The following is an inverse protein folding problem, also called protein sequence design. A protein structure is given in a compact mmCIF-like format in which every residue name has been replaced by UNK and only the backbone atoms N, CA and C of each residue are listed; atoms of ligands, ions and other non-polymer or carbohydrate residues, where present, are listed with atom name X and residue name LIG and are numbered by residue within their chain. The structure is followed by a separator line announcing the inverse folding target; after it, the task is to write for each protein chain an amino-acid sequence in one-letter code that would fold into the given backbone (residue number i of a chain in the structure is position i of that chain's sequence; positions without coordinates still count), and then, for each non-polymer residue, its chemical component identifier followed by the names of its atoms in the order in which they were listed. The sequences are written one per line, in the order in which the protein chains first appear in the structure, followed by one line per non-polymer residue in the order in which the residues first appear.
data_IF_524252544117
#
_entry.id   IF_524252544117
#
_cell.length_a   1.000
_cell.length_b   1.000
_cell.length_c   1.000
_cell.angle_alpha   90.00
_cell.angle_beta   90.00
_cell.angle_gamma   90.00
#
_symmetry.space_group_name_H-M   'P 1'
#
loop_
_entity.id
_entity.type
_entity.pdbx_description
1 polymer ?
#
# COMPACT_ATOMS: atom_id res chain seq x y z
N UNK A 1 -0.91 -21.11 21.71
CA UNK A 1 -1.63 -19.79 21.34
C UNK A 1 -2.33 -20.88 19.89
N UNK A 2 -3.38 -20.55 19.74
CA UNK A 2 -4.46 -21.48 18.25
C UNK A 2 -3.84 -20.29 17.14
N UNK A 3 -3.47 -20.53 15.90
CA UNK A 3 -3.41 -20.18 14.75
C UNK A 3 -4.53 -19.20 14.37
N UNK A 4 -4.02 -17.95 14.57
CA UNK A 4 -5.22 -16.84 13.96
C UNK A 4 -4.64 -15.94 12.58
N UNK A 5 -5.84 -15.85 11.75
CA UNK A 5 -5.04 -15.19 10.46
C UNK A 5 -6.20 -14.24 10.04
N UNK A 6 -5.31 -12.92 10.20
CA UNK A 6 -6.69 -11.95 10.29
C UNK A 6 -6.39 -10.97 8.51
N UNK A 7 -7.56 -11.36 8.01
CA UNK A 7 -7.79 -10.84 6.69
C UNK A 7 -8.48 -9.73 6.20
N UNK A 8 -8.21 -9.13 5.59
CA UNK A 8 -9.23 -7.74 4.41
C UNK A 8 -10.61 -8.32 5.01
N UNK A 9 -11.48 -7.88 5.47
CA UNK A 9 -12.70 -8.51 4.93
C UNK A 9 -13.41 -7.88 3.66
N UNK A 10 -13.87 -9.00 3.05
CA UNK A 10 -14.95 -8.95 1.92
C UNK A 10 -15.77 -7.79 1.59
N UNK A 11 -16.47 -7.32 2.64
CA UNK A 11 -16.86 -6.24 3.02
C UNK A 11 -16.32 -5.21 1.81
N UNK A 12 -15.14 -4.86 2.11
CA UNK A 12 -14.30 -3.54 1.57
C UNK A 12 -14.35 -3.69 -0.18
N UNK A 13 -14.30 -4.88 -0.42
CA UNK A 13 -14.24 -4.68 -1.76
C UNK A 13 -15.38 -4.47 -2.36
N UNK A 14 -16.26 -4.45 -2.22
CA UNK A 14 -17.80 -3.61 -3.21
C UNK A 14 -17.67 -2.14 -2.62
N UNK A 15 -17.19 -1.60 -2.19
CA UNK A 15 -16.83 -0.32 -1.59
C UNK A 15 -15.83 0.21 -2.82
N UNK A 16 -15.01 -0.30 -2.61
CA UNK A 16 -13.72 -0.24 -3.70
C UNK A 16 -14.50 -0.48 -4.95
N UNK A 17 -14.88 -1.36 -5.42
CA UNK A 17 -15.47 -1.40 -6.30
C UNK A 17 -16.75 -0.19 -7.15
N UNK A 18 -17.27 -0.07 -6.24
CA UNK A 18 -18.03 1.36 -6.05
C UNK A 18 -17.74 2.82 -6.58
N UNK A 19 -16.39 3.20 -5.67
CA UNK A 19 -15.56 3.99 -6.36
C UNK A 19 -15.26 3.96 -7.46
N UNK A 20 -14.22 2.70 -8.14
CA UNK A 20 -13.47 2.51 -9.18
C UNK A 20 -14.84 2.89 -10.20
N UNK A 21 -15.69 1.95 -10.19
CA UNK A 21 -17.18 1.96 -11.26
C UNK A 21 -17.65 3.52 -11.52
N UNK A 22 -17.88 4.09 -10.41
CA UNK A 22 -18.13 5.46 -10.34
C UNK A 22 -17.23 6.31 -11.36
N UNK A 23 -15.49 6.23 -10.74
CA UNK A 23 -14.40 7.01 -11.56
C UNK A 23 -14.64 6.31 -13.29
N UNK A 24 -14.56 4.87 -14.05
CA UNK A 24 -14.65 4.30 -15.19
C UNK A 24 -16.34 4.99 -15.69
N UNK A 25 -17.48 5.25 -14.73
CA UNK A 25 -18.84 5.88 -15.39
C UNK A 25 -18.53 6.98 -15.88
N UNK A 26 -17.87 8.30 -14.34
CA UNK A 26 -17.60 9.78 -15.20
C UNK A 26 -16.78 9.26 -16.50
N UNK A 27 -15.42 8.75 -16.69
CA UNK A 27 -14.67 8.76 -17.78
C UNK A 27 -15.49 8.32 -18.96
N UNK A 28 -16.57 7.27 -18.93
CA UNK A 28 -17.48 6.95 -19.88
C UNK A 28 -17.94 8.32 -20.55
N UNK A 29 -18.88 8.49 -19.45
CA UNK A 29 -20.04 9.37 -20.10
C UNK A 29 -19.04 10.84 -20.65
N UNK A 30 -17.91 10.71 -20.22
CA UNK A 30 -16.83 12.22 -20.85
C UNK A 30 -16.83 11.80 -22.41
N UNK A 31 -15.71 10.57 -22.50
CA UNK A 31 -15.75 10.14 -23.73
C UNK A 31 -16.68 9.96 -24.48
N UNK A 32 -18.02 9.83 -24.00
CA UNK A 32 -19.04 9.36 -24.95
C UNK A 32 -19.50 11.37 -25.50
N UNK A 33 -19.55 12.25 -24.70
CA UNK A 33 -19.77 13.54 -24.89
C UNK A 33 -18.32 14.14 -25.90
N UNK A 34 -17.49 13.80 -25.70
CA UNK A 34 -16.33 14.48 -25.98
C UNK A 34 -16.04 13.64 -27.94
N UNK A 35 -17.02 12.51 -28.15
CA UNK A 35 -16.82 11.96 -29.75
C UNK A 35 -15.70 11.23 -29.95
N UNK A 36 -14.73 10.84 -28.64
CA UNK A 36 -13.77 10.14 -28.57
C UNK A 36 -13.85 8.99 -29.14
N UNK A 37 -13.38 8.59 -30.53
CA UNK A 37 -13.65 7.72 -31.13
C UNK A 37 -13.33 5.98 -30.10
N UNK A 38 -14.30 5.06 -30.61
CA UNK A 38 -13.99 4.10 -29.81
C UNK A 38 -13.28 3.33 -29.36
N UNK A 39 -11.82 3.05 -30.08
CA UNK A 39 -10.72 2.26 -29.59
C UNK A 39 -10.21 3.27 -28.24
N UNK A 40 -9.88 4.35 -28.47
CA UNK A 40 -9.43 5.32 -26.96
C UNK A 40 -10.01 5.03 -25.93
N UNK A 41 -11.69 4.66 -26.16
CA UNK A 41 -12.44 4.51 -25.11
C UNK A 41 -12.22 2.96 -24.27
N UNK A 42 -12.24 1.88 -25.17
CA UNK A 42 -11.84 1.08 -24.77
C UNK A 42 -10.57 0.76 -24.12
N UNK A 43 -9.41 1.38 -24.97
CA UNK A 43 -8.12 1.48 -24.07
C UNK A 43 -8.33 1.73 -22.52
N UNK A 44 -9.11 3.00 -22.02
CA UNK A 44 -9.06 3.41 -20.77
C UNK A 44 -10.10 2.83 -19.95
N UNK A 45 -10.83 2.21 -20.40
CA UNK A 45 -11.82 1.03 -19.94
C UNK A 45 -10.93 0.12 -19.09
N UNK A 46 -10.16 -0.60 -20.34
CA UNK A 46 -8.87 -1.88 -20.28
C UNK A 46 -8.53 -1.29 -18.75
N UNK A 47 -7.51 -0.28 -19.42
CA UNK A 47 -6.49 0.09 -18.11
C UNK A 47 -7.23 0.49 -16.78
N UNK A 48 -8.34 1.25 -16.98
CA UNK A 48 -9.19 1.15 -15.66
C UNK A 48 -9.03 0.05 -15.03
N UNK A 49 -9.84 -1.09 -15.26
CA UNK A 49 -10.38 -2.44 -15.02
C UNK A 49 -9.17 -2.99 -14.25
N UNK A 50 -8.00 -2.91 -15.37
CA UNK A 50 -7.00 -3.51 -14.79
C UNK A 50 -6.37 -3.28 -13.70
N UNK A 51 -6.07 -2.00 -13.63
CA UNK A 51 -5.50 -1.09 -12.32
C UNK A 51 -6.41 -1.50 -11.29
N UNK A 52 -8.00 -1.34 -10.98
CA UNK A 52 -8.80 -1.78 -10.13
C UNK A 52 -8.74 -2.78 -10.19
N UNK A 53 -8.46 -4.04 -10.80
CA UNK A 53 -8.36 -5.47 -9.93
C UNK A 53 -6.99 -5.69 -9.63
N UNK A 54 -5.53 -4.98 -10.01
CA UNK A 54 -4.00 -5.08 -9.15
C UNK A 54 -4.55 -4.64 -7.68
N UNK A 55 -5.28 -3.76 -7.46
CA UNK A 55 -5.94 -3.04 -5.89
C UNK A 55 -6.60 -3.95 -5.38
N UNK A 56 -7.46 -4.76 -6.00
CA UNK A 56 -8.42 -4.87 -5.19
C UNK A 56 -7.75 -6.98 -5.03
N UNK A 57 -6.71 -7.52 -6.09
CA UNK A 57 -5.95 -8.52 -4.94
C UNK A 57 -4.35 -8.49 -4.49
N UNK A 58 -4.45 -6.76 -4.56
CA UNK A 58 -2.95 -6.27 -4.24
C UNK A 58 -4.00 -6.67 -2.62
N UNK A 59 -5.41 -5.89 -2.12
CA UNK A 59 -5.93 -5.34 -0.82
C UNK A 59 -6.17 -6.98 0.02
N UNK A 60 -6.78 -7.55 -1.01
CA UNK A 60 -6.87 -9.00 -0.61
C UNK A 60 -5.78 -10.26 -0.35
N UNK A 61 -5.05 -9.89 -0.62
CA UNK A 61 -3.43 -11.05 -0.69
C UNK A 61 -2.88 -10.36 0.63
N UNK A 62 -3.40 -9.06 1.37
CA UNK A 62 -2.78 -8.41 2.62
C UNK A 62 -3.45 -9.54 3.89
N UNK A 63 -2.36 -10.50 4.39
CA UNK A 63 -2.71 -11.33 5.26
C UNK A 63 -2.00 -11.35 6.33
N UNK A 64 -2.26 -10.93 7.80
CA UNK A 64 -0.70 -11.82 8.89
C UNK A 64 -1.18 -12.52 9.47
N UNK A 65 -0.84 -13.75 9.33
CA UNK A 65 -1.14 -15.09 10.37
C UNK A 65 -0.02 -14.83 11.59
N UNK A 66 -0.55 -15.64 12.61
CA UNK A 66 -0.06 -15.66 14.01
C UNK A 66 -0.26 -17.35 13.99
N UNK A 67 1.01 -17.50 14.40
CA UNK A 67 1.18 -19.05 14.93
C UNK A 67 1.96 -19.49 15.52
N UNK A 68 2.13 -20.76 16.44
CA UNK A 68 3.21 -20.94 17.65
C UNK A 68 4.57 -20.68 16.95
N UNK A 69 4.80 -20.66 15.61
CA UNK A 69 6.26 -20.32 15.55
C UNK A 69 6.78 -19.04 15.03
N UNK A 70 5.51 -17.61 14.94
CA UNK A 70 5.98 -16.78 15.08
C UNK A 70 4.56 -15.78 14.37
N UNK A 71 5.30 -14.86 13.37
CA UNK A 71 3.84 -14.18 12.90
C UNK A 71 4.64 -13.76 11.23
N UNK A 72 3.95 -14.44 10.31
CA UNK A 72 4.07 -14.12 8.72
C UNK A 72 3.00 -12.78 8.14
N UNK A 73 3.68 -11.86 7.97
CA UNK A 73 3.05 -11.13 7.08
C UNK A 73 3.27 -11.13 5.76
N UNK A 74 2.12 -10.75 5.43
CA UNK A 74 2.04 -10.78 3.44
C UNK A 74 1.92 -9.55 3.04
N UNK A 75 2.47 -9.13 2.47
CA UNK A 75 2.61 -7.68 1.62
C UNK A 75 1.90 -8.46 0.19
N UNK A 76 2.12 -7.00 -0.45
CA UNK A 76 1.47 -7.27 -1.66
C UNK A 76 1.77 -8.02 -2.56
N UNK A 77 3.42 -8.61 -2.22
CA UNK A 77 4.08 -8.58 -3.38
C UNK A 77 4.90 -9.83 -2.65
N UNK A 78 5.24 -9.92 -1.38
CA UNK A 78 5.94 -11.11 -0.76
C UNK A 78 5.67 -11.16 0.52
N UNK A 79 5.39 -12.48 0.84
CA UNK A 79 5.20 -13.02 2.38
C UNK A 79 6.64 -12.66 3.24
N UNK A 80 6.83 -12.61 4.35
CA UNK A 80 8.23 -12.56 5.37
C UNK A 80 7.15 -13.44 6.95
N UNK A 81 8.25 -14.19 7.33
CA UNK A 81 7.30 -14.67 8.51
C UNK A 81 9.25 -13.82 9.39
N UNK A 82 8.02 -13.62 10.78
CA UNK A 82 9.40 -13.28 12.13
C UNK A 82 8.88 -14.35 12.70
N UNK A 83 9.85 -15.02 13.41
CA UNK A 83 9.95 -15.73 14.73
C UNK A 83 9.66 -15.27 15.78
N UNK A 84 9.26 -15.80 16.37
CA UNK A 84 9.39 -15.24 18.12
C UNK A 84 10.77 -15.04 18.10
N UNK A 85 11.45 -15.37 18.30
CA UNK A 85 12.97 -14.90 18.51
C UNK A 85 13.74 -13.67 17.99
N UNK A 86 13.52 -13.59 17.05
CA UNK A 86 13.61 -12.92 15.69
C UNK A 86 12.57 -11.28 16.13
N UNK A 87 12.06 -11.34 17.03
CA UNK A 87 10.78 -10.51 17.24
C UNK A 87 11.68 -9.75 18.49
N UNK A 88 11.82 -8.08 18.39
CA UNK A 88 12.60 -7.38 20.16
C UNK A 88 11.43 -6.86 20.27
N UNK A 89 10.42 -6.42 19.71
CA UNK A 89 8.86 -6.13 20.19
C UNK A 89 7.75 -6.05 19.79
N UNK A 90 7.31 -5.36 20.45
CA UNK A 90 5.14 -5.78 20.27
C UNK A 90 4.40 -4.75 20.34
N UNK A 91 4.24 -3.18 19.97
CA UNK A 91 3.77 -2.40 20.46
C UNK A 91 2.47 -2.23 19.56
N UNK A 92 1.18 -1.14 20.22
CA UNK A 92 0.74 -0.64 19.26
C UNK A 92 1.29 0.88 19.43
N UNK A 93 1.34 1.27 17.88
CA UNK A 93 1.43 2.43 17.79
C UNK A 93 0.19 3.81 17.08
N UNK A 94 0.14 4.90 17.81
CA UNK A 94 -0.17 5.97 16.74
C UNK A 94 0.47 6.59 15.64
N UNK A 95 0.25 6.26 14.53
CA UNK A 95 1.02 7.31 13.47
C UNK A 95 0.49 8.91 14.18
N UNK A 96 2.05 9.43 13.67
CA UNK A 96 1.68 10.87 14.50
C UNK A 96 1.31 11.74 13.53
N UNK A 97 0.11 12.80 14.35
CA UNK A 97 -0.66 13.38 14.11
C UNK A 97 -0.36 14.52 13.08
N UNK A 98 0.90 14.36 12.90
CA UNK A 98 1.71 15.76 11.91
C UNK A 98 1.93 15.47 10.38
N UNK A 99 1.17 14.08 9.74
CA UNK A 99 1.14 13.86 8.75
C UNK A 99 -0.58 13.71 7.96
N UNK A 100 -0.97 14.62 8.03
CA UNK A 100 -2.43 15.31 6.76
C UNK A 100 -3.42 14.24 6.81
N UNK A 101 -3.52 13.14 7.70
CA UNK A 101 -4.37 12.44 7.71
C UNK A 101 -5.23 12.07 9.55
N UNK A 102 -6.60 12.68 9.76
CA UNK A 102 -6.98 12.64 11.07
C UNK A 102 -7.81 11.83 11.44
N UNK A 103 -7.44 10.31 10.31
CA UNK A 103 -7.84 9.29 10.85
C UNK A 103 -6.91 7.90 10.69
N UNK A 104 -6.10 8.43 11.87
CA UNK A 104 -4.92 7.61 11.92
C UNK A 104 -4.95 6.35 13.15
N UNK A 105 -5.60 5.32 12.72
CA UNK A 105 -5.59 4.13 13.55
C UNK A 105 -4.62 4.04 14.08
N UNK A 106 -4.41 3.09 15.69
CA UNK A 106 -4.12 2.49 16.63
C UNK A 106 -3.88 1.42 15.53
N UNK A 107 -2.18 1.15 15.56
CA UNK A 107 -1.99 -0.63 14.75
C UNK A 107 -0.85 -1.23 15.64
N UNK A 108 -0.77 -2.04 15.70
CA UNK A 108 0.31 -2.97 16.25
C UNK A 108 1.36 -3.08 14.84
N UNK A 109 2.78 -2.56 15.81
CA UNK A 109 3.54 -2.67 15.07
C UNK A 109 4.32 -3.69 15.75
N UNK A 110 5.52 -4.36 15.32
CA UNK A 110 6.38 -5.34 15.04
C UNK A 110 7.77 -4.62 14.73
N UNK A 111 8.81 -4.77 15.94
CA UNK A 111 10.17 -4.95 15.75
C UNK A 111 11.02 -5.66 15.85
N UNK A 112 11.66 -6.11 14.20
CA UNK A 112 12.75 -7.23 14.02
C UNK A 112 13.61 -6.86 14.95
N UNK A 113 14.79 -7.98 15.22
CA UNK A 113 16.05 -7.78 15.70
C UNK A 113 16.87 -7.00 15.35
N UNK A 114 16.50 -6.15 14.06
CA UNK A 114 17.36 -5.56 13.96
C UNK A 114 16.54 -4.24 14.10
N UNK A 115 15.55 -3.76 15.04
CA UNK A 115 14.73 -3.03 15.24
C UNK A 115 13.98 -2.32 14.05
N UNK A 116 13.96 -3.19 13.16
CA UNK A 116 13.13 -2.21 11.40
C UNK A 116 11.67 -2.53 12.03
N UNK A 117 11.05 -1.51 11.82
CA UNK A 117 9.68 -1.07 11.82
C UNK A 117 8.91 -1.94 11.05
N UNK A 118 8.16 -2.91 11.20
CA UNK A 118 6.62 -3.86 10.36
C UNK A 118 5.43 -3.39 11.12
N UNK A 119 4.90 -2.92 10.22
CA UNK A 119 3.12 -2.78 10.32
C UNK A 119 2.61 -4.11 9.89
N UNK A 120 2.38 -4.39 11.49
CA UNK A 120 1.54 -5.55 10.78
C UNK A 120 -0.34 -5.59 10.49
N UNK A 121 -0.32 -5.84 9.28
CA UNK A 121 -1.19 -5.24 8.15
C UNK A 121 -2.70 -6.15 8.73
N UNK A 122 -3.82 -5.39 8.62
CA UNK A 122 -4.82 -6.31 9.21
C UNK A 122 -5.16 -6.14 11.11
N UNK A 123 -3.83 -6.14 11.75
CA UNK A 123 -4.31 -6.32 13.79
C UNK A 123 -4.35 -4.44 13.85
N UNK A 124 -5.64 -4.03 13.56
CA UNK A 124 -5.57 -2.79 14.10
C UNK A 124 -7.26 -2.20 14.85
N UNK A 125 -7.20 -1.04 15.36
CA UNK A 125 -8.42 -1.16 16.97
C UNK A 125 -9.84 -0.98 15.49
N UNK A 126 -9.95 -0.55 14.31
CA UNK A 126 -10.89 -0.38 13.83
C UNK A 126 -11.51 -1.90 13.12
N UNK A 127 -10.48 -2.81 13.20
CA UNK A 127 -10.31 -4.12 12.48
C UNK A 127 -10.84 -5.42 14.16
N UNK A 128 -10.86 -4.84 14.86
CA UNK A 128 -10.90 -5.90 16.06
C UNK A 128 -11.81 -4.92 16.87
N UNK A 129 -12.48 -4.05 16.60
CA UNK A 129 -13.73 -3.59 17.08
C UNK A 129 -13.81 -2.39 18.31
N UNK A 130 -12.45 -1.87 18.39
CA UNK A 130 -12.52 -1.12 19.37
C UNK A 130 -10.40 -0.72 19.94
N UNK A 131 -10.29 0.11 20.74
CA UNK A 131 -8.86 0.38 20.84
C UNK A 131 -8.76 -0.68 22.19
N UNK A 132 -9.40 -1.35 23.10
CA UNK A 132 -9.87 -2.35 24.23
C UNK A 132 -9.53 -3.98 23.30
N UNK A 133 -10.19 -4.12 22.20
CA UNK A 133 -9.77 -5.42 21.71
C UNK A 133 -8.54 -5.64 21.15
N UNK A 134 -7.79 -4.13 20.41
CA UNK A 134 -6.59 -4.24 19.91
C UNK A 134 -5.87 -4.46 21.37
N UNK A 135 -6.01 -4.22 22.86
CA UNK A 135 -5.01 -4.46 23.16
C UNK A 135 -5.37 -5.65 23.91
N UNK A 136 -6.24 -6.27 24.08
CA UNK A 136 -6.37 -7.63 24.34
C UNK A 136 -5.56 -8.30 23.60
N UNK A 137 -5.63 -8.20 22.11
CA UNK A 137 -4.87 -8.77 21.22
C UNK A 137 -3.52 -9.08 21.32
N UNK A 138 -2.85 -7.59 21.26
CA UNK A 138 -1.57 -7.19 21.78
C UNK A 138 -0.80 -7.82 22.88
N UNK A 139 -1.85 -7.95 23.87
CA UNK A 139 -1.17 -9.12 25.36
C UNK A 139 -1.31 -10.41 25.30
N UNK A 140 -2.20 -10.85 24.29
CA UNK A 140 -2.03 -12.15 24.06
C UNK A 140 -0.73 -12.42 23.27
N UNK A 141 -0.60 -11.30 21.64
CA UNK A 141 0.54 -11.60 21.07
C UNK A 141 2.32 -11.69 21.85
N UNK A 142 1.89 -10.33 22.86
CA UNK A 142 3.18 -10.69 23.46
C UNK A 142 3.42 -11.66 24.75
N UNK A 143 2.40 -12.30 25.17
CA UNK A 143 2.23 -13.50 26.04
C UNK A 143 3.06 -15.23 25.03
N UNK A 144 2.26 -14.92 24.04
CA UNK A 144 2.91 -15.99 22.98
C UNK A 144 4.45 -15.67 22.75
N UNK A 145 4.90 -14.35 22.44
CA UNK A 145 6.15 -13.95 22.26
C UNK A 145 7.38 -14.10 23.30
N UNK A 146 6.80 -14.00 24.54
CA UNK A 146 7.14 -14.47 25.51
C UNK A 146 7.55 -15.53 26.16
N UNK A 147 6.93 -16.73 25.56
CA UNK A 147 6.92 -17.67 25.72
C UNK A 147 8.23 -18.29 24.41
N UNK A 148 7.89 -17.90 23.53
CA UNK A 148 8.28 -18.53 21.97
C UNK A 148 9.73 -17.46 21.93
N UNK A 149 10.28 -16.52 22.64
CA UNK A 149 11.64 -16.12 22.58
C UNK A 149 12.81 -16.71 22.46
N UNK A 150 12.79 -17.84 23.47
CA UNK A 150 13.76 -18.44 23.55
C UNK A 150 14.54 -18.06 25.20
N UNK A 151 15.73 -18.37 25.48
CA UNK A 151 16.01 -18.31 27.06
C UNK A 151 17.34 -16.86 26.54
N UNK A 152 17.92 -17.26 25.18
CA UNK A 152 19.06 -16.50 24.66
C UNK A 152 18.19 -15.19 24.79
N UNK A 153 16.88 -14.65 24.82
CA UNK A 153 16.46 -13.20 24.21
C UNK A 153 17.51 -12.18 25.44
N UNK A 154 17.59 -11.21 24.88
CA UNK A 154 17.75 -10.32 26.10
C UNK A 154 17.40 -8.71 25.19
N UNK A 155 16.98 -8.24 26.52
CA UNK A 155 16.33 -6.71 26.43
C UNK A 155 17.05 -5.56 25.73
N UNK A 156 17.02 -5.11 25.08
CA UNK A 156 18.21 -3.73 24.58
C UNK A 156 17.71 -2.44 24.64
N UNK A 157 17.17 -2.27 26.14
CA UNK A 157 16.38 -0.67 26.29
C UNK A 157 16.95 0.38 25.52
N UNK A 158 18.29 0.93 26.10
CA UNK A 158 19.03 1.54 24.85
C UNK A 158 18.51 2.08 23.37
N UNK A 159 18.70 0.82 22.98
CA UNK A 159 18.15 0.54 21.44
C UNK A 159 16.66 1.34 20.87
N UNK A 160 15.77 0.52 22.24
CA UNK A 160 14.55 0.86 22.05
C UNK A 160 13.88 2.39 22.36
N UNK A 161 15.14 2.93 23.24
CA UNK A 161 14.38 4.20 23.61
C UNK A 161 14.70 5.63 22.39
N UNK A 162 16.05 5.10 21.41
CA UNK A 162 16.44 5.94 20.52
C UNK A 162 15.75 5.58 19.11
N UNK A 163 14.65 4.22 19.34
CA UNK A 163 13.93 4.01 18.32
C UNK A 163 12.62 4.91 18.66
N UNK A 164 12.05 5.44 19.77
CA UNK A 164 11.16 6.01 19.90
C UNK A 164 11.36 7.86 19.42
N UNK A 165 12.79 8.05 19.58
CA UNK A 165 13.11 9.51 18.75
C UNK A 165 13.07 9.36 17.28
N UNK A 166 13.88 8.26 16.46
CA UNK A 166 13.73 7.83 15.18
C UNK A 166 12.10 7.97 14.11
N UNK A 167 11.40 7.23 15.52
CA UNK A 167 9.82 6.57 15.26
C UNK A 167 9.09 8.47 14.80
N UNK A 168 9.36 9.07 15.41
CA UNK A 168 8.87 10.69 15.50
C UNK A 168 9.47 11.63 14.21
N UNK A 169 10.02 10.93 13.15
CA UNK A 169 11.25 11.47 12.29
C UNK A 169 10.78 10.88 11.01
N UNK A 170 10.30 9.78 11.12
CA UNK A 170 10.42 8.50 10.01
C UNK A 170 9.15 8.76 9.31
N UNK A 171 9.30 9.64 8.05
CA UNK A 171 7.98 9.84 7.12
C UNK A 171 7.45 8.12 6.75
N UNK A 172 6.31 7.89 7.26
CA UNK A 172 5.73 6.75 6.79
C UNK A 172 6.29 6.15 5.52
N UNK A 173 6.74 5.23 4.98
CA UNK A 173 7.43 4.49 3.89
C UNK A 173 5.97 4.13 2.96
N UNK A 174 4.92 4.18 3.50
CA UNK A 174 3.53 4.39 3.20
C UNK A 174 3.34 6.02 2.45
N UNK A 175 3.73 7.02 2.99
CA UNK A 175 3.53 7.95 2.31
C UNK A 175 3.97 7.95 1.15
N UNK A 176 5.78 7.65 1.03
CA UNK A 176 6.31 7.62 -0.05
C UNK A 176 5.63 6.61 -0.88
N UNK A 177 4.99 5.49 -0.65
CA UNK A 177 3.95 4.76 -1.68
C UNK A 177 2.75 5.80 -2.16
N UNK A 178 2.14 6.04 -1.16
CA UNK A 178 0.97 7.17 -1.39
C UNK A 178 1.95 8.52 -2.44
N UNK A 179 2.15 8.83 -2.16
CA UNK A 179 2.79 9.80 -3.08
C UNK A 179 3.14 9.73 -4.46
N UNK A 180 3.88 8.30 -4.31
CA UNK A 180 4.03 7.18 -5.60
C UNK A 180 3.61 7.41 -6.33
N UNK A 181 2.00 6.60 -5.72
CA UNK A 181 0.58 6.37 -6.63
C UNK A 181 -0.11 7.59 -6.96
N UNK A 182 -0.35 8.89 -5.86
CA UNK A 182 -0.58 10.23 -6.37
C UNK A 182 -0.27 10.74 -7.64
N UNK A 183 1.80 10.58 -7.28
CA UNK A 183 2.02 10.86 -8.56
C UNK A 183 1.90 10.39 -9.92
N UNK A 184 1.91 8.87 -9.62
CA UNK A 184 1.08 7.72 -10.83
C UNK A 184 0.13 8.29 -11.41
N UNK A 185 -1.07 8.50 -10.52
CA UNK A 185 -2.66 8.74 -10.68
C UNK A 185 -2.83 10.07 -11.58
N UNK A 186 -1.56 11.28 -11.12
CA UNK A 186 -1.14 12.88 -11.54
C UNK A 186 -0.90 12.53 -12.77
N UNK A 187 0.21 11.43 -13.45
CA UNK A 187 0.79 11.53 -14.49
C UNK A 187 -0.31 11.30 -15.19
N UNK A 188 -1.08 10.17 -14.96
CA UNK A 188 -1.78 9.45 -15.55
C UNK A 188 -3.00 10.28 -15.91
N UNK A 189 -3.19 11.11 -15.42
CA UNK A 189 -4.27 12.53 -15.80
C UNK A 189 -4.15 13.11 -16.68
N UNK A 190 -2.87 14.00 -15.93
CA UNK A 190 -1.91 15.25 -16.91
C UNK A 190 -1.73 14.45 -18.82
N UNK A 191 -1.32 13.17 -18.47
CA UNK A 191 -1.66 12.28 -19.67
C UNK A 191 -2.50 12.24 -20.72
N UNK A 192 -4.17 12.06 -20.28
CA UNK A 192 -5.11 12.06 -20.72
C UNK A 192 -5.48 13.19 -20.69
N UNK A 193 -5.19 14.50 -20.43
CA UNK A 193 -5.55 15.98 -20.70
C UNK A 193 -4.53 16.18 -21.80
N UNK A 194 -3.56 15.45 -21.89
CA UNK A 194 -2.71 16.28 -22.87
C UNK A 194 -3.15 15.53 -24.48
N UNK A 195 -3.31 14.07 -24.14
CA UNK A 195 -4.19 13.70 -25.03
C UNK A 195 -5.47 14.24 -25.91
N UNK A 196 -6.04 14.68 -24.74
CA UNK A 196 -7.20 15.28 -25.15
C UNK A 196 -6.95 17.10 -25.80
N UNK A 197 -6.42 17.60 -24.97
CA UNK A 197 -5.78 18.68 -26.01
C UNK A 197 -5.45 18.94 -27.02
N UNK A 198 -4.73 17.41 -27.27
CA UNK A 198 -3.60 17.42 -28.83
C UNK A 198 -4.88 17.12 -29.75
N UNK A 199 -6.38 16.03 -29.59
CA UNK A 199 -7.27 15.89 -29.95
C UNK A 199 -7.91 17.30 -30.60
N UNK A 200 -8.01 17.90 -29.84
CA UNK A 200 -9.01 19.64 -30.23
C UNK A 200 -7.85 20.34 -31.14
N UNK A 201 -6.71 20.24 -31.19
CA UNK A 201 -5.82 21.01 -31.78
C UNK A 201 -5.92 20.96 -33.18
N UNK A 202 -6.09 22.18 -34.20
CA UNK A 202 -6.69 22.01 -35.51
C UNK A 202 -5.48 21.63 -36.39
N UNK A 203 -6.09 20.64 -36.89
CA UNK A 203 -5.20 19.56 -37.97
C UNK A 203 -4.76 20.53 -38.78
N UNK A 204 -3.55 21.39 -38.80
CA UNK A 204 -2.49 22.47 -39.30
C UNK A 204 -1.74 21.25 -40.08
N UNK A 205 -1.94 19.70 -40.73
CA UNK A 205 -0.82 19.28 -41.50
C UNK A 205 0.40 18.65 -41.08
N UNK A 206 1.30 19.07 -39.91
CA UNK A 206 1.91 18.60 -40.21
C UNK A 206 2.49 18.25 -38.48
N UNK A 207 1.81 17.02 -37.84
CA UNK A 207 2.08 16.52 -36.78
C UNK A 207 2.76 15.46 -36.86
N UNK A 208 4.10 15.27 -37.27
CA UNK A 208 5.01 13.92 -37.34
C UNK A 208 5.21 13.78 -36.15
N UNK A 209 4.88 13.88 -35.22
CA UNK A 209 4.41 13.43 -33.43
C UNK A 209 3.36 12.83 -33.38
N UNK A 210 3.48 11.37 -34.06
CA UNK A 210 2.20 10.20 -34.41
C UNK A 210 2.01 9.99 -32.91
N UNK A 211 0.48 9.29 -32.77
CA UNK A 211 -0.43 8.77 -31.97
C UNK A 211 0.45 7.24 -30.47
N UNK A 212 1.56 7.29 -31.06
CA UNK A 212 2.09 6.04 -30.21
C UNK A 212 2.80 6.85 -28.97
N UNK A 213 3.28 8.30 -29.39
CA UNK A 213 3.81 8.98 -28.32
C UNK A 213 2.79 8.88 -26.91
N UNK A 214 1.83 9.72 -27.81
CA UNK A 214 0.59 10.21 -26.75
C UNK A 214 -0.02 8.88 -25.36
N UNK A 215 0.14 7.88 -25.70
CA UNK A 215 0.00 6.98 -24.87
C UNK A 215 0.95 6.24 -24.73
N UNK A 216 1.82 5.71 -25.35
CA UNK A 216 3.45 4.59 -25.39
C UNK A 216 4.37 5.59 -23.88
N UNK A 217 4.57 6.91 -23.56
CA UNK A 217 5.21 7.32 -22.71
C UNK A 217 4.83 7.15 -21.51
N UNK A 218 3.42 7.66 -21.08
CA UNK A 218 3.00 7.75 -19.85
C UNK A 218 2.30 6.40 -19.44
N UNK A 219 2.44 4.86 -20.48
CA UNK A 219 2.34 3.85 -19.86
C UNK A 219 3.69 3.61 -19.11
N UNK A 220 4.68 3.56 -19.60
CA UNK A 220 6.27 3.63 -19.75
C UNK A 220 6.47 4.04 -18.42
N UNK A 221 6.10 5.05 -18.29
CA UNK A 221 6.35 6.03 -17.40
C UNK A 221 5.82 5.27 -15.75
N UNK A 222 4.85 5.61 -16.14
CA UNK A 222 4.24 4.24 -14.82
C UNK A 222 4.74 3.05 -14.81
N UNK A 223 5.38 2.05 -15.60
CA UNK A 223 5.71 1.07 -15.34
C UNK A 223 7.35 1.26 -14.91
N UNK A 224 7.52 2.12 -15.52
CA UNK A 224 9.21 2.60 -15.04
C UNK A 224 8.84 3.28 -13.52
N UNK A 225 7.95 3.82 -13.34
CA UNK A 225 8.49 4.62 -11.65
C UNK A 225 7.88 3.37 -10.63
N UNK A 226 7.06 2.64 -11.58
CA UNK A 226 6.50 0.93 -10.36
C UNK A 226 8.28 0.13 -10.17
N UNK A 227 8.87 -0.17 -11.56
CA UNK A 227 9.99 -0.87 -11.68
C UNK A 227 10.95 -0.05 -10.67
N UNK A 228 11.27 0.98 -10.71
CA UNK A 228 12.38 2.00 -10.10
C UNK A 228 11.94 2.08 -8.36
N UNK A 229 10.46 1.66 -8.09
CA UNK A 229 10.08 1.39 -7.00
C UNK A 229 10.30 0.31 -6.01
N UNK A 230 10.44 -0.69 -7.32
CA UNK A 230 10.82 -2.01 -6.86
C UNK A 230 12.11 -2.51 -6.57
N UNK A 231 13.09 -1.77 -7.50
CA UNK A 231 14.81 -1.49 -7.37
C UNK A 231 15.27 -0.99 -6.18
N UNK A 232 14.77 -0.02 -6.27
CA UNK A 232 15.12 0.71 -5.13
C UNK A 232 14.94 0.21 -3.62
N UNK A 233 13.74 -0.33 -3.76
CA UNK A 233 12.78 -0.94 -2.71
C UNK A 233 14.51 -2.49 -2.40
N UNK A 234 14.58 -3.09 -3.52
CA UNK A 234 15.59 -3.99 -3.39
C UNK A 234 16.93 -3.68 -2.70
N UNK A 235 18.20 -2.48 -3.42
CA UNK A 235 19.03 -1.98 -2.89
C UNK A 235 19.19 -1.78 -2.10
N UNK A 236 18.10 -0.49 -1.05
CA UNK A 236 17.98 -0.54 0.01
C UNK A 236 18.08 -1.43 1.41
N UNK A 237 17.93 -2.88 0.99
CA UNK A 237 17.71 -4.10 2.19
C UNK A 237 18.98 -4.88 1.73
N UNK A 238 20.18 -4.46 0.86
CA UNK A 238 21.38 -4.96 0.86
C UNK A 238 22.44 -3.84 1.37
N UNK A 239 22.42 -2.47 1.36
CA UNK A 239 23.29 -1.80 1.82
C UNK A 239 22.41 -1.76 3.31
#
# INVERSE_FOLDING_TARGET
MTPRTYRTPWQIVPVLLGVIALGVARLLFKAHNEDVGGTGELIIIGCAVLFAGLLIAAVLRARTTVDQDGIVVHSLVRAKRYRWPDIAELRIERADRTTMSRATFPNVILYDRDLKRVVLSNISDKRLGGADALARELTELRQAWQAGRGPDWRPRHEELAQLDRRAARTIPVIAIYLAALGIGMVSMVLTLIISLAILEAPQNGNTAFGEPFIFGVPAVLAVLTFAFGLVWRHRRRQA
#
